data_IF_080022257955
#
_entry.id   IF_080022257955
#
_cell.length_a   1.000
_cell.length_b   1.000
_cell.length_c   1.000
_cell.angle_alpha   90.00
_cell.angle_beta   90.00
_cell.angle_gamma   90.00
#
_symmetry.space_group_name_H-M   'P 1'
#
loop_
_entity.id
_entity.type
_entity.pdbx_description
1 polymer ?
#
# COMPACT_ATOMS: atom_id res chain seq x y z
N UNK A 1 1.44 -8.20 2.01
CA UNK A 1 0.35 -7.73 1.63
C UNK A 1 0.21 -7.65 -0.04
N UNK A 2 -0.51 -6.74 -0.72
CA UNK A 2 -0.79 -6.44 -1.93
C UNK A 2 -0.55 -4.80 -2.43
N UNK A 3 0.47 -4.50 -3.43
CA UNK A 3 0.26 -3.53 -3.71
C UNK A 3 -0.01 -2.67 -4.79
N UNK A 4 -0.39 -1.69 -5.16
CA UNK A 4 -0.69 -0.87 -6.02
C UNK A 4 -0.58 0.50 -6.37
N UNK A 5 -0.95 1.19 -7.46
CA UNK A 5 -0.93 2.42 -7.53
C UNK A 5 0.46 3.16 -8.20
N UNK A 6 0.93 2.31 -8.49
CA UNK A 6 2.53 2.71 -9.03
C UNK A 6 2.34 2.04 -10.75
N UNK A 7 1.95 1.40 -10.97
CA UNK A 7 1.97 0.71 -12.73
C UNK A 7 0.32 0.53 -13.33
N UNK A 8 0.94 1.13 -14.38
CA UNK A 8 -0.41 0.56 -15.37
C UNK A 8 -0.44 -1.05 -15.55
N UNK A 9 -1.40 -0.93 -16.65
CA UNK A 9 -1.85 -2.57 -16.99
C UNK A 9 -0.49 -2.97 -17.89
N UNK A 10 0.51 -2.32 -18.62
CA UNK A 10 1.67 -3.02 -19.01
C UNK A 10 2.87 -2.83 -18.49
N UNK A 11 2.18 -2.82 -17.08
CA UNK A 11 3.25 -2.27 -15.95
C UNK A 11 4.61 -1.65 -16.10
N UNK A 12 3.80 -0.44 -17.07
CA UNK A 12 5.02 1.20 -17.00
C UNK A 12 4.37 1.92 -15.76
N UNK A 13 5.38 2.56 -15.24
CA UNK A 13 4.99 3.18 -14.20
C UNK A 13 4.36 4.93 -14.57
N UNK A 14 2.90 4.82 -14.13
CA UNK A 14 2.61 6.19 -14.35
C UNK A 14 2.80 7.61 -13.45
N UNK A 15 2.92 8.34 -14.40
CA UNK A 15 3.22 9.98 -13.82
C UNK A 15 2.62 10.17 -11.98
N UNK A 16 3.18 10.43 -11.13
CA UNK A 16 2.52 10.90 -9.94
C UNK A 16 2.91 12.26 -9.40
N UNK A 17 2.71 13.08 -8.18
CA UNK A 17 2.51 13.93 -7.96
C UNK A 17 4.12 14.06 -6.90
N UNK A 18 4.70 14.90 -6.35
CA UNK A 18 5.92 14.97 -5.38
C UNK A 18 5.64 14.07 -4.75
N UNK A 19 6.49 13.65 -3.96
CA UNK A 19 6.61 12.98 -2.59
C UNK A 19 6.14 14.04 -1.72
N UNK A 20 4.93 13.14 -0.55
CA UNK A 20 4.89 13.77 0.72
C UNK A 20 6.35 13.20 1.78
N UNK A 21 5.48 13.99 3.14
CA UNK A 21 6.08 13.99 4.23
C UNK A 21 5.63 11.94 4.96
N UNK A 22 6.40 11.82 5.40
CA UNK A 22 5.75 10.55 6.30
C UNK A 22 5.23 10.21 7.51
N UNK A 23 4.04 10.34 7.61
CA UNK A 23 3.17 10.57 8.80
C UNK A 23 3.08 9.33 9.49
N UNK A 24 4.09 8.02 9.60
CA UNK A 24 3.78 6.66 10.09
C UNK A 24 4.02 7.33 11.58
N UNK A 25 4.16 8.48 11.88
CA UNK A 25 4.45 8.57 13.81
C UNK A 25 2.72 8.60 14.07
N UNK A 26 1.43 8.83 13.31
CA UNK A 26 0.45 8.98 13.67
C UNK A 26 -0.43 8.20 14.76
N UNK A 27 0.70 7.43 15.05
CA UNK A 27 -0.25 6.62 16.34
C UNK A 27 -0.73 5.39 15.62
N UNK A 28 -0.85 5.34 14.55
CA UNK A 28 -1.49 3.77 13.35
C UNK A 28 -0.65 3.07 13.63
N UNK A 29 -1.30 1.37 13.25
CA UNK A 29 -0.86 -0.08 13.22
C UNK A 29 -0.95 -0.26 11.76
N UNK A 30 -0.05 -1.15 11.56
CA UNK A 30 0.18 -2.05 10.43
C UNK A 30 -0.86 -2.87 10.36
N UNK A 31 -2.04 -2.82 10.53
CA UNK A 31 -2.77 -4.13 10.87
C UNK A 31 -3.56 -4.52 9.75
N UNK A 32 -4.00 -6.04 9.89
CA UNK A 32 -4.50 -6.66 9.18
C UNK A 32 -5.86 -5.64 8.44
N UNK A 33 -5.91 -5.34 7.30
CA UNK A 33 -6.60 -4.66 6.48
C UNK A 33 -6.48 -3.26 6.25
N UNK A 34 -5.35 -2.73 6.99
CA UNK A 34 -5.06 -1.32 6.86
C UNK A 34 -4.70 -0.51 5.61
N UNK A 35 -4.55 0.39 5.00
CA UNK A 35 -3.77 0.61 3.60
C UNK A 35 -2.80 2.09 4.24
N UNK A 36 -1.86 1.42 3.71
CA UNK A 36 -0.77 2.43 3.98
C UNK A 36 0.22 2.95 2.68
N UNK A 37 1.38 4.11 2.91
CA UNK A 37 1.96 4.35 1.92
C UNK A 37 3.07 3.34 1.43
N UNK A 38 3.92 3.05 0.20
CA UNK A 38 4.61 2.26 -0.37
C UNK A 38 5.35 3.57 -0.54
N UNK A 39 7.07 3.31 0.10
CA UNK A 39 8.12 3.98 -0.59
C UNK A 39 9.68 3.39 -0.46
N UNK A 40 10.42 4.28 -1.40
CA UNK A 40 11.76 3.73 -0.87
C UNK A 40 12.74 3.83 0.47
N UNK A 41 13.78 3.89 0.39
CA UNK A 41 14.60 3.87 1.78
C UNK A 41 14.43 5.05 2.17
N UNK A 42 14.24 6.17 1.59
CA UNK A 42 14.00 7.60 2.00
C UNK A 42 12.73 7.13 2.42
N UNK A 43 12.31 8.08 3.64
CA UNK A 43 11.00 7.79 5.00
C UNK A 43 10.32 8.93 3.46
N UNK A 44 10.38 10.07 3.59
CA UNK A 44 9.69 10.99 2.37
C UNK A 44 10.16 11.07 1.22
N UNK A 45 9.55 9.62 0.69
CA UNK A 45 9.76 9.31 -0.39
C UNK A 45 8.20 8.84 -1.06
N UNK A 46 7.45 8.89 -0.61
CA UNK A 46 5.75 8.15 -0.79
C UNK A 46 5.44 9.44 -1.78
N UNK A 47 4.64 8.78 -2.81
CA UNK A 47 4.04 9.68 -4.08
C UNK A 47 2.57 9.22 -4.33
N UNK A 48 2.42 7.85 -4.83
CA UNK A 48 0.87 7.25 -5.63
C UNK A 48 1.08 6.02 -5.39
N UNK A 49 2.48 4.94 -4.53
CA UNK A 49 2.08 3.50 -4.64
C UNK A 49 1.70 3.16 -2.74
N UNK A 50 0.79 2.54 -2.95
CA UNK A 50 0.26 1.86 -1.46
C UNK A 50 -0.03 0.41 -1.34
N UNK A 51 0.22 0.26 -0.65
CA UNK A 51 -0.66 -1.83 0.15
C UNK A 51 -1.42 -1.39 0.70
N UNK A 52 -1.76 -2.54 0.75
CA UNK A 52 -2.93 -3.29 1.54
C UNK A 52 -2.24 -4.51 2.84
N UNK A 53 -2.69 -4.11 4.07
CA UNK A 53 -1.69 -5.11 5.13
C UNK A 53 -2.76 -6.73 4.68
N UNK A 54 -2.68 -7.26 4.54
CA UNK A 54 -2.80 -8.88 4.66
C UNK A 54 -2.76 -9.55 5.79
N UNK A 55 -2.11 -8.93 6.87
CA UNK A 55 -1.25 -9.69 8.22
C UNK A 55 -0.97 -8.50 8.82
N UNK A 56 -0.78 -8.57 10.18
CA UNK A 56 -0.81 -7.82 11.24
C UNK A 56 1.01 -7.36 11.39
N UNK A 57 1.62 -6.32 9.84
CA UNK A 57 2.76 -6.20 9.62
C UNK A 57 3.32 -5.04 10.82
N UNK A 58 3.29 -5.89 12.08
CA UNK A 58 3.81 -4.65 13.18
C UNK A 58 5.46 -4.22 12.60
N UNK A 59 6.23 -5.18 11.85
CA UNK A 59 7.88 -4.99 11.79
C UNK A 59 7.46 -3.12 10.43
N UNK A 60 6.53 -2.92 9.72
CA UNK A 60 5.69 -1.72 9.41
C UNK A 60 5.31 -0.38 10.08
N UNK A 61 5.58 -0.47 11.27
CA UNK A 61 5.23 0.70 12.13
C UNK A 61 6.27 1.14 12.29
N UNK A 62 5.97 2.25 13.39
CA UNK A 62 6.53 3.38 13.42
C UNK A 62 7.42 3.50 15.03
N UNK A 63 8.49 2.50 14.75
CA UNK A 63 9.54 3.07 16.45
C UNK A 63 10.35 4.16 17.01
N UNK A 64 10.69 5.08 15.62
CA UNK A 64 11.48 6.32 15.44
C UNK A 64 11.50 6.57 14.36
N UNK A 65 12.13 7.85 14.51
CA UNK A 65 11.94 8.90 13.51
C UNK A 65 13.81 8.73 12.88
N UNK A 66 14.37 7.18 12.93
CA UNK A 66 15.27 7.27 11.78
C UNK A 66 15.50 6.70 10.14
N UNK A 67 15.90 6.82 9.75
CA UNK A 67 15.67 6.46 8.11
C UNK A 67 14.89 4.90 8.50
N UNK A 68 15.27 3.58 8.85
CA UNK A 68 15.32 2.16 8.71
C UNK A 68 13.71 2.50 9.90
N UNK A 69 13.68 3.21 10.60
CA UNK A 69 12.41 3.28 11.93
C UNK A 69 11.15 4.24 11.81
N UNK A 70 11.38 4.91 10.91
CA UNK A 70 10.24 5.65 10.35
C UNK A 70 9.10 4.87 10.32
N UNK A 71 8.94 3.62 9.70
CA UNK A 71 8.31 2.70 8.96
C UNK A 71 7.26 3.59 7.79
N UNK A 72 5.91 2.72 7.38
CA UNK A 72 5.04 2.95 6.76
C UNK A 72 4.09 3.46 6.81
N UNK A 73 3.81 4.61 6.65
CA UNK A 73 2.16 5.42 7.33
C UNK A 73 0.98 5.00 6.83
N UNK A 74 0.20 4.40 7.99
CA UNK A 74 -0.87 3.72 7.81
C UNK A 74 -2.13 5.04 7.52
N UNK A 75 -2.81 5.10 6.46
CA UNK A 75 -3.85 6.22 6.31
C UNK A 75 -5.13 6.19 5.58
N UNK A 76 -5.88 5.14 6.17
CA UNK A 76 -6.82 3.93 5.51
C UNK A 76 -7.62 2.93 6.32
N UNK A 77 -8.43 2.28 5.78
CA UNK A 77 -9.21 0.99 6.23
C UNK A 77 -9.62 0.70 5.08
N UNK A 78 -9.97 -0.82 4.53
CA UNK A 78 -10.21 -1.29 3.87
C UNK A 78 -11.69 -1.63 4.70
N UNK A 79 -12.77 -0.36 4.31
CA UNK A 79 -14.42 -0.92 4.61
C UNK A 79 -15.00 -2.22 3.84
N UNK A 80 -14.82 -2.16 3.03
CA UNK A 80 -15.34 -3.19 2.13
C UNK A 80 -14.79 -3.66 1.15
N UNK A 81 -14.81 -4.97 0.57
CA UNK A 81 -14.21 -5.83 -0.26
C UNK A 81 -13.25 -6.29 0.43
N UNK A 82 -12.96 -6.94 1.68
CA UNK A 82 -11.58 -8.02 1.98
C UNK A 82 -11.88 -9.13 1.83
N UNK A 83 -12.36 -9.58 1.03
CA UNK A 83 -12.76 -10.74 0.69
C UNK A 83 -12.19 -10.68 -0.82
N UNK A 84 -11.89 -9.49 -1.40
CA UNK A 84 -11.14 -9.40 -2.52
C UNK A 84 -10.02 -9.39 -2.53
N UNK A 85 -9.32 -8.72 -1.38
CA UNK A 85 -8.42 -8.50 -1.52
C UNK A 85 -7.57 -9.91 -0.89
N UNK A 86 -8.39 -10.40 0.11
CA UNK A 86 -8.06 -12.14 0.12
C UNK A 86 -7.91 -12.95 -0.73
N UNK A 87 -8.72 -12.85 -2.05
CA UNK A 87 -8.65 -13.36 -3.08
C UNK A 87 -7.59 -13.30 -3.80
N UNK A 88 -6.68 -11.82 -4.07
CA UNK A 88 -6.12 -11.30 -4.46
C UNK A 88 -4.22 -11.46 -3.79
N UNK A 89 -4.67 -12.09 -2.56
CA UNK A 89 -3.35 -12.62 -1.83
C UNK A 89 -2.61 -14.02 -2.15
N UNK A 90 -4.32 -14.15 -2.48
CA UNK A 90 -3.55 -16.33 -2.70
C UNK A 90 -3.46 -16.49 -3.95
N UNK A 91 -3.37 -15.56 -5.02
CA UNK A 91 -3.04 -15.70 -6.82
C UNK A 91 -1.84 -15.97 -7.21
N UNK A 92 -1.18 -16.69 -8.06
CA UNK A 92 -0.19 -17.01 -8.59
C UNK A 92 0.83 -15.99 -9.18
N UNK A 93 2.05 -15.63 -8.70
CA UNK A 93 2.54 -14.47 -8.84
C UNK A 93 4.13 -14.90 -9.79
N UNK A 94 4.52 -13.78 -10.36
CA UNK A 94 6.20 -14.64 -10.79
C UNK A 94 6.64 -13.14 -11.31
N UNK A 95 7.93 -13.11 -11.95
CA UNK A 95 8.58 -11.83 -11.96
C UNK A 95 8.18 -11.65 -13.75
N UNK A 96 8.08 -9.98 -13.95
CA UNK A 96 7.77 -9.41 -15.54
C UNK A 96 8.32 -8.26 -15.23
N UNK A 97 9.40 -7.74 -16.45
CA UNK A 97 9.52 -6.44 -16.61
C UNK A 97 10.10 -5.47 -15.30
N UNK A 98 11.12 -6.88 -14.79
CA UNK A 98 12.40 -5.92 -13.46
C UNK A 98 11.33 -5.93 -12.16
N UNK A 99 9.93 -6.57 -12.36
CA UNK A 99 9.30 -6.66 -11.54
C UNK A 99 9.53 -7.78 -10.60
N UNK A 100 9.00 -7.99 -8.96
CA UNK A 100 8.77 -9.58 -8.77
C UNK A 100 7.36 -9.61 -7.83
N UNK A 101 6.86 -10.64 -7.86
CA UNK A 101 5.26 -11.00 -7.05
C UNK A 101 4.33 -10.25 -7.87
N UNK A 102 4.58 -9.88 -9.32
CA UNK A 102 3.59 -9.84 -10.14
C UNK A 102 2.57 -10.80 -10.51
N UNK A 103 1.25 -10.70 -10.23
CA UNK A 103 0.45 -11.75 -10.43
C UNK A 103 0.17 -11.94 -12.07
N UNK A 104 0.23 -13.72 -11.82
CA UNK A 104 0.31 -14.33 -13.34
C UNK A 104 -0.33 -14.14 -14.40
N UNK A 105 -2.25 -13.73 -13.81
CA UNK A 105 -3.00 -12.68 -14.68
C UNK A 105 -3.05 -11.58 -14.13
N UNK A 106 -3.27 -10.73 -15.09
CA UNK A 106 -3.41 -9.11 -14.91
C UNK A 106 -4.81 -9.02 -13.76
N UNK A 107 -4.04 -8.24 -12.87
CA UNK A 107 -5.14 -8.06 -11.67
C UNK A 107 -5.63 -6.37 -11.85
N UNK A 108 -6.37 -5.91 -12.21
CA UNK A 108 -6.56 -4.13 -12.47
C UNK A 108 -7.25 -3.88 -11.39
N UNK A 109 -6.87 -2.49 -10.68
CA UNK A 109 -7.88 -1.83 -9.44
C UNK A 109 -8.55 -0.99 -11.09
N UNK A 110 -10.05 -1.36 -10.86
CA UNK A 110 -10.92 -0.13 -11.99
C UNK A 110 -11.49 0.78 -10.74
N UNK A 111 -11.67 0.87 -9.64
CA UNK A 111 -12.51 1.74 -9.08
C UNK A 111 -12.06 1.38 -7.34
N UNK A 112 -11.70 2.67 -6.92
CA UNK A 112 -11.77 2.84 -5.52
C UNK A 112 -12.65 4.05 -4.66
N UNK A 113 -13.48 3.82 -3.86
CA UNK A 113 -14.52 4.63 -3.41
C UNK A 113 -13.82 5.10 -1.80
N UNK A 114 -14.31 6.33 -1.49
CA UNK A 114 -13.73 7.11 -0.02
C UNK A 114 -15.03 6.93 0.58
N UNK A 115 -15.01 5.82 1.83
CA UNK A 115 -16.60 6.19 2.20
C UNK A 115 -17.17 6.98 3.30
N UNK A 116 -17.34 7.75 2.84
CA UNK A 116 -18.72 9.00 3.32
C UNK A 116 -18.35 8.94 5.31
N UNK A 117 -19.41 7.33 5.68
CA UNK A 117 -19.32 7.05 6.83
C UNK A 117 -18.31 7.46 7.88
N UNK A 118 -17.11 7.68 7.17
CA UNK A 118 -16.11 7.81 7.97
C UNK A 118 -14.86 8.74 7.86
N UNK A 119 -15.59 9.69 7.48
CA UNK A 119 -15.15 11.43 6.95
C UNK A 119 -15.32 12.28 8.75
N UNK A 120 -15.69 11.63 9.79
CA UNK A 120 -16.22 12.52 10.82
C UNK A 120 -15.26 12.47 11.83
N UNK A 121 -13.99 10.96 11.72
CA UNK A 121 -13.09 11.18 12.62
C UNK A 121 -11.70 12.28 12.25
#
# INVERSE_FOLDING_TARGET
MIQGGGLDTDLIEKPSRDPIINEADNGRSNAIGTIAMARTSDPNSASSQFFINVADNDFLNHPDKTQHGWGYAVFADVVEGMEVVNHIKSVATGSERYHRDVPSELIEITEIHISNAYDQY
#
